data_IF_335949811249
#
_entry.id   IF_335949811249
#
_cell.length_a   1.000
_cell.length_b   1.000
_cell.length_c   1.000
_cell.angle_alpha   90.00
_cell.angle_beta   90.00
_cell.angle_gamma   90.00
#
_symmetry.space_group_name_H-M   'P 1'
#
loop_
_entity.id
_entity.type
_entity.pdbx_description
1 polymer ?
#
# COMPACT_ATOMS: atom_id res chain seq x y z
N UNK A 1 18.39 15.03 -14.57
CA UNK A 1 16.79 13.61 -14.35
C UNK A 1 16.44 13.69 -12.60
N UNK A 2 15.22 13.89 -12.48
CA UNK A 2 14.90 13.87 -10.93
C UNK A 2 14.81 12.20 -11.19
N UNK A 3 15.49 11.84 -10.18
CA UNK A 3 15.20 10.81 -9.23
C UNK A 3 14.12 10.18 -8.25
N UNK A 4 12.34 9.46 -8.70
CA UNK A 4 11.54 9.48 -7.48
C UNK A 4 11.84 9.04 -6.53
N UNK A 5 11.53 9.74 -5.35
CA UNK A 5 11.38 9.08 -4.13
C UNK A 5 10.47 7.62 -4.05
N UNK A 6 10.64 6.90 -2.66
CA UNK A 6 9.68 6.02 -2.19
C UNK A 6 8.68 6.81 -1.91
N UNK A 7 8.78 8.47 -1.16
CA UNK A 7 7.68 9.25 -1.04
C UNK A 7 6.29 9.51 -2.01
N UNK A 8 7.50 9.64 -3.55
CA UNK A 8 6.54 10.34 -4.56
C UNK A 8 5.70 8.93 -4.82
N UNK A 9 6.27 7.55 -4.89
CA UNK A 9 5.72 6.38 -5.48
C UNK A 9 4.12 6.55 -4.47
N UNK A 10 4.11 6.88 -3.55
CA UNK A 10 3.51 6.18 -2.26
C UNK A 10 1.91 7.59 -2.84
N UNK A 11 2.77 8.78 -2.78
CA UNK A 11 1.23 9.99 -3.26
C UNK A 11 0.84 10.13 -4.49
N UNK A 12 1.40 8.73 -5.58
CA UNK A 12 0.51 8.16 -6.43
C UNK A 12 -0.58 7.23 -6.19
N UNK A 13 -0.63 6.70 -5.29
CA UNK A 13 -0.95 5.63 -4.90
C UNK A 13 -2.76 5.80 -4.55
N UNK A 14 -3.19 7.01 -4.71
CA UNK A 14 -4.34 7.10 -4.62
C UNK A 14 -5.13 6.90 -5.79
N UNK A 15 -4.54 7.30 -6.91
CA UNK A 15 -4.37 7.65 -8.29
C UNK A 15 -5.00 6.32 -8.74
N UNK A 16 -4.24 5.61 -8.18
CA UNK A 16 -4.17 3.54 -8.98
C UNK A 16 -5.46 2.81 -8.02
N UNK A 17 -5.87 3.34 -6.79
CA UNK A 17 -6.74 2.85 -6.18
C UNK A 17 -8.53 3.42 -6.71
N UNK A 18 -8.15 4.67 -6.97
CA UNK A 18 -9.36 5.56 -7.43
C UNK A 18 -10.14 4.55 -8.24
N UNK A 19 -11.20 3.44 -8.31
CA UNK A 19 -11.77 3.07 -8.37
C UNK A 19 -13.03 2.49 -8.39
N UNK A 20 -13.92 2.66 -9.67
CA UNK A 20 -15.53 2.19 -8.88
C UNK A 20 -15.50 0.89 -8.11
N UNK A 21 -14.80 0.05 -8.28
CA UNK A 21 -14.44 -1.55 -7.88
C UNK A 21 -14.17 -0.68 -6.14
N UNK A 22 -13.49 -0.14 -5.54
CA UNK A 22 -13.31 0.58 -4.48
C UNK A 22 -14.56 1.07 -3.73
N UNK A 23 -15.87 1.39 -4.50
CA UNK A 23 -16.61 1.64 -3.76
C UNK A 23 -17.04 0.74 -2.63
N UNK A 24 -17.89 1.17 -1.72
CA UNK A 24 -18.44 0.39 -0.22
C UNK A 24 -17.06 -0.26 0.54
N UNK A 25 -16.14 -0.16 0.10
CA UNK A 25 -15.06 -0.31 0.94
C UNK A 25 -14.73 0.95 2.17
N UNK A 26 -14.70 0.74 3.16
CA UNK A 26 -14.14 1.91 4.15
C UNK A 26 -13.42 1.48 5.39
N UNK A 27 -11.71 1.83 4.86
CA UNK A 27 -10.76 1.34 5.62
C UNK A 27 -9.76 1.90 5.56
N UNK A 28 -8.76 1.75 6.86
CA UNK A 28 -7.31 2.69 6.88
C UNK A 28 -6.31 1.25 6.43
N UNK A 29 -5.49 1.48 5.84
CA UNK A 29 -4.26 0.60 5.61
C UNK A 29 -2.63 1.18 5.76
N UNK A 30 -1.76 0.51 6.63
CA UNK A 30 -1.13 1.26 6.72
C UNK A 30 -0.11 0.41 6.55
N UNK A 31 0.80 1.64 5.61
CA UNK A 31 2.36 0.96 5.17
C UNK A 31 3.42 0.91 5.71
N UNK A 32 4.52 0.51 6.13
CA UNK A 32 5.40 0.33 7.06
C UNK A 32 6.38 0.07 5.59
N UNK A 33 7.15 0.77 5.29
CA UNK A 33 8.19 1.05 4.59
C UNK A 33 9.90 0.99 5.56
N UNK A 34 10.57 0.31 5.41
CA UNK A 34 12.11 0.26 6.22
C UNK A 34 13.18 0.07 5.05
N UNK A 35 14.11 0.75 5.49
CA UNK A 35 15.44 0.52 5.18
C UNK A 35 15.72 2.05 4.16
N UNK A 36 16.20 2.00 2.98
CA UNK A 36 16.50 3.48 2.70
C UNK A 36 15.51 3.90 2.48
N UNK A 37 14.98 5.20 2.57
CA UNK A 37 14.25 6.31 1.84
C UNK A 37 12.71 5.61 2.49
N UNK A 38 12.73 4.92 3.58
CA UNK A 38 11.39 4.21 4.03
C UNK A 38 10.86 5.57 5.01
N UNK A 39 10.05 4.65 5.88
CA UNK A 39 8.96 5.55 6.50
C UNK A 39 7.35 5.12 6.56
N UNK A 40 6.80 5.67 7.33
CA UNK A 40 5.23 5.28 7.39
C UNK A 40 4.14 6.21 7.06
N UNK A 41 2.94 5.52 6.12
CA UNK A 41 1.92 5.96 5.36
C UNK A 41 1.01 5.24 5.64
N UNK A 42 0.10 6.01 5.48
CA UNK A 42 -1.50 4.95 5.35
C UNK A 42 -2.49 5.86 4.39
N UNK A 43 -3.14 4.43 3.74
CA UNK A 43 -4.15 4.96 2.85
C UNK A 43 -5.35 4.46 3.60
N UNK A 44 -6.39 6.11 3.54
CA UNK A 44 -7.63 5.90 3.36
C UNK A 44 -8.51 5.84 2.80
N UNK A 45 -9.58 4.61 2.60
CA UNK A 45 -9.95 4.72 1.58
C UNK A 45 -11.77 4.73 1.83
N UNK A 46 -12.39 5.49 1.65
CA UNK A 46 -13.90 5.54 1.79
C UNK A 46 -14.42 5.72 0.94
N UNK A 47 -15.52 4.86 0.36
CA UNK A 47 -16.47 4.70 -0.79
C UNK A 47 -15.98 5.31 -2.15
N UNK A 48 -14.79 4.42 -2.31
CA UNK A 48 -14.11 5.13 -3.75
C UNK A 48 -13.48 6.20 -3.81
N UNK A 49 -13.74 6.93 -2.32
CA UNK A 49 -12.60 8.15 -2.30
C UNK A 49 -10.64 7.55 -1.68
N UNK A 50 -10.12 7.94 -2.09
CA UNK A 50 -8.68 7.57 -1.34
C UNK A 50 -7.87 8.67 -1.45
N UNK A 51 -7.46 8.56 -0.19
CA UNK A 51 -6.28 9.53 0.44
C UNK A 51 -5.23 8.91 1.10
N UNK A 52 -3.90 9.83 1.02
CA UNK A 52 -2.68 8.89 1.66
C UNK A 52 -2.43 9.98 2.74
N UNK A 53 -1.70 9.60 3.70
CA UNK A 53 -1.25 10.77 4.43
C UNK A 53 0.13 9.62 5.29
N UNK A 54 1.07 10.69 5.72
CA UNK A 54 2.01 10.26 6.39
C UNK A 54 2.13 10.04 7.69
N UNK A 55 2.47 8.98 8.18
CA UNK A 55 2.35 8.79 9.58
C UNK A 55 1.37 7.20 10.26
N UNK A 56 1.05 7.25 11.27
CA UNK A 56 0.31 5.87 11.93
C UNK A 56 -0.97 6.35 11.72
N UNK A 57 -2.21 5.18 11.32
CA UNK A 57 -3.79 5.54 11.49
C UNK A 57 -3.69 4.81 12.90
N UNK A 58 -4.97 5.77 13.29
CA UNK A 58 -5.32 5.12 14.61
C UNK A 58 -5.76 4.22 15.15
N UNK A 59 -6.28 3.29 14.20
CA UNK A 59 -6.85 2.07 13.92
C UNK A 59 -6.82 1.33 12.57
N UNK A 60 -5.68 0.92 11.87
CA UNK A 60 -5.81 0.43 10.93
C UNK A 60 -6.43 -0.92 10.60
N UNK A 61 -7.26 -1.20 9.64
CA UNK A 61 -7.93 -2.83 9.70
C UNK A 61 -6.44 -3.36 9.30
N UNK A 62 -5.52 -3.31 8.64
CA UNK A 62 -4.31 -3.67 7.61
C UNK A 62 -3.56 -3.15 8.09
N UNK A 63 -2.24 -3.81 8.09
CA UNK A 63 -0.84 -3.63 8.48
C UNK A 63 0.03 -3.78 7.00
N UNK A 64 0.71 -3.29 6.44
CA UNK A 64 1.66 -4.57 5.57
C UNK A 64 2.75 -3.49 5.78
N UNK A 65 4.15 -4.23 5.76
CA UNK A 65 5.50 -3.96 6.39
C UNK A 65 6.13 -4.43 5.32
N UNK A 66 7.39 -3.58 4.24
CA UNK A 66 8.24 -4.35 3.46
C UNK A 66 9.21 -3.49 3.58
N UNK A 67 10.49 -3.80 3.11
CA UNK A 67 12.11 -2.98 3.08
C UNK A 67 11.72 -1.97 1.65
N UNK A 68 12.28 -1.22 1.53
CA UNK A 68 12.30 -0.22 0.51
C UNK A 68 12.51 -0.87 -1.16
N UNK A 69 13.42 -1.47 -1.51
CA UNK A 69 13.94 -2.43 -2.49
C UNK A 69 12.32 -3.25 -2.96
N UNK A 70 11.93 -4.10 -2.55
CA UNK A 70 10.59 -4.67 -1.78
C UNK A 70 9.26 -3.92 -2.45
N UNK A 71 9.28 -2.53 -1.56
CA UNK A 71 7.72 -2.01 -2.14
C UNK A 71 8.08 -1.04 -3.03
N UNK A 72 9.70 -0.65 -3.57
CA UNK A 72 9.52 0.30 -5.06
C UNK A 72 9.11 -1.05 -5.99
N UNK A 73 9.72 -2.21 -6.07
CA UNK A 73 9.45 -3.71 -7.25
C UNK A 73 8.16 -4.01 -7.29
N UNK A 74 7.16 -3.56 -5.88
CA UNK A 74 6.05 -3.76 -6.19
C UNK A 74 5.26 -2.33 -6.67
N UNK A 75 5.60 -1.54 -6.40
CA UNK A 75 4.67 -0.06 -6.56
C UNK A 75 4.76 -0.16 -8.30
N UNK A 76 6.16 -0.21 -8.84
CA UNK A 76 6.82 -0.60 -10.21
C UNK A 76 5.93 -1.44 -11.21
N UNK A 77 5.61 -2.62 -10.44
CA UNK A 77 4.99 -3.73 -11.28
C UNK A 77 5.56 -5.12 -11.36
N UNK A 78 7.51 -4.62 -10.86
CA UNK A 78 8.27 -5.65 -11.49
C UNK A 78 8.69 -6.92 -9.75
N UNK A 79 7.65 -6.61 -9.17
CA UNK A 79 7.25 -7.54 -7.72
C UNK A 79 5.92 -8.19 -8.22
N UNK A 80 5.40 -9.40 -8.13
CA UNK A 80 4.26 -9.71 -7.79
C UNK A 80 3.62 -9.75 -6.35
N UNK A 81 2.80 -8.98 -6.16
CA UNK A 81 1.89 -9.10 -4.57
C UNK A 81 1.88 -10.30 -3.71
N UNK A 82 1.41 -11.11 -4.37
CA UNK A 82 0.59 -12.75 -4.26
C UNK A 82 2.04 -13.08 -3.55
N UNK A 83 3.42 -13.49 -4.47
CA UNK A 83 4.41 -13.63 -4.25
C UNK A 83 5.50 -13.22 -3.27
N UNK A 84 5.28 -11.91 -3.45
CA UNK A 84 6.15 -11.40 -2.30
C UNK A 84 5.71 -11.65 -0.62
N UNK A 85 4.03 -11.92 -0.51
CA UNK A 85 3.28 -12.26 0.61
C UNK A 85 4.22 -13.79 0.85
N UNK A 86 3.56 -14.27 0.22
CA UNK A 86 3.98 -16.37 0.16
C UNK A 86 5.03 -16.06 0.78
N UNK A 87 6.19 -15.70 0.42
CA UNK A 87 7.66 -15.62 0.16
C UNK A 87 8.27 -15.30 1.32
N UNK A 88 7.25 -14.24 2.34
CA UNK A 88 7.87 -13.69 3.41
C UNK A 88 8.41 -12.17 3.14
N UNK A 89 8.23 -11.67 2.01
CA UNK A 89 8.98 -10.07 2.08
C UNK A 89 7.97 -9.12 2.07
N UNK A 90 6.65 -9.40 2.31
CA UNK A 90 6.17 -8.64 2.90
C UNK A 90 5.21 -9.24 4.07
N UNK A 91 5.28 -8.23 5.13
CA UNK A 91 4.42 -9.17 6.61
C UNK A 91 3.23 -8.05 6.63
N UNK A 92 2.28 -9.27 6.75
CA UNK A 92 0.67 -8.43 6.96
C UNK A 92 0.66 -8.41 8.35
N UNK A 93 -0.17 -7.98 8.80
CA UNK A 93 -1.10 -7.97 10.33
C UNK A 93 -2.20 -7.39 10.37
N UNK A 94 -3.37 -7.68 10.23
CA UNK A 94 -4.77 -7.68 10.56
C UNK A 94 -5.88 -8.37 9.24
N UNK A 95 -6.75 -7.39 8.59
CA UNK A 95 -7.31 -8.21 7.80
C UNK A 95 -6.67 -8.44 6.55
N UNK A 96 -6.28 -9.67 6.29
CA UNK A 96 -5.86 -10.34 5.34
C UNK A 96 -6.74 -10.27 4.31
N UNK A 97 -7.66 -10.81 4.05
CA UNK A 97 -9.09 -10.44 2.89
C UNK A 97 -9.26 -9.27 1.91
N UNK A 98 -9.51 -8.28 3.13
CA UNK A 98 -9.04 -7.05 2.97
C UNK A 98 -8.15 -6.58 1.80
N UNK A 99 -7.07 -6.62 2.50
CA UNK A 99 -5.83 -6.34 1.97
C UNK A 99 -5.67 -7.52 0.16
N UNK A 100 -6.27 -8.78 0.01
CA UNK A 100 -6.03 -9.24 -0.74
C UNK A 100 -7.24 -8.55 -1.74
N UNK A 101 -8.43 -7.89 -1.62
CA UNK A 101 -9.59 -7.54 -2.35
C UNK A 101 -9.15 -6.07 -2.80
N UNK A 102 -8.16 -4.96 -1.86
CA UNK A 102 -7.74 -4.11 -2.41
C UNK A 102 -6.34 -4.32 -3.01
N UNK A 103 -5.62 -5.79 -3.24
CA UNK A 103 -4.85 -5.57 -4.33
C UNK A 103 -4.82 -6.20 -5.89
N UNK A 104 -6.18 -6.29 -5.65
CA UNK A 104 -6.69 -6.60 -7.04
C UNK A 104 -7.42 -5.59 -7.49
N UNK A 105 -7.73 -4.80 -7.07
CA UNK A 105 -7.97 -3.20 -7.61
C UNK A 105 -6.86 -2.10 -8.83
N UNK A 106 -5.69 -2.91 -8.43
CA UNK A 106 -4.86 -1.88 -8.74
C UNK A 106 -4.14 -3.25 -9.62
N UNK A 107 -4.59 -4.15 -9.85
CA UNK A 107 -3.99 -5.40 -11.18
C UNK A 107 -4.76 -5.15 -12.49
#
# INVERSE_FOLDING_TARGET
MTTLTIADYINRLPQDFEHPKAKGIVADLQLIITGFDGGEWYLSVNDGAVKIREGYASFPEVEVEANSDVALRLIQGKQNPMTALITGKVKVKGNKALLMKMIRLIQ
#
